data_IF_652168631666
#
_entry.id   IF_652168631666
#
_cell.length_a   1.000
_cell.length_b   1.000
_cell.length_c   1.000
_cell.angle_alpha   90.00
_cell.angle_beta   90.00
_cell.angle_gamma   90.00
#
_symmetry.space_group_name_H-M   'P 1'
#
loop_
_entity.id
_entity.type
_entity.pdbx_description
1 polymer ?
#
# COMPACT_ATOMS: atom_id res chain seq x y z
N UNK A 1 -4.75 12.28 18.90
CA UNK A 1 -5.03 11.21 18.63
C UNK A 1 -4.01 10.82 17.20
N UNK A 2 -3.49 9.97 16.93
CA UNK A 2 -3.28 9.35 15.88
C UNK A 2 -3.28 7.35 15.98
N UNK A 3 -3.53 7.24 14.72
CA UNK A 3 -3.75 5.87 14.72
C UNK A 3 -2.29 5.03 14.09
N UNK A 4 -1.78 4.19 14.05
CA UNK A 4 -0.79 3.62 14.20
C UNK A 4 -0.89 2.44 13.65
N UNK A 5 -1.65 1.54 13.52
CA UNK A 5 -2.03 0.54 12.61
C UNK A 5 -3.90 0.60 13.08
N UNK A 6 -3.85 -0.22 11.59
CA UNK A 6 -5.66 -0.73 11.52
C UNK A 6 -5.45 -1.83 11.05
N UNK A 7 -6.12 -2.61 11.28
CA UNK A 7 -6.38 -4.39 11.32
C UNK A 7 -8.02 -4.47 11.09
N UNK A 8 -9.12 -5.02 9.82
CA UNK A 8 -9.99 -5.34 9.69
C UNK A 8 -10.08 -7.00 10.10
N UNK A 9 -10.78 -7.12 11.37
CA UNK A 9 -10.89 -8.29 11.93
C UNK A 9 -11.98 -9.24 10.93
N UNK A 10 -13.09 -8.88 10.56
CA UNK A 10 -14.03 -9.43 10.50
C UNK A 10 -14.82 -8.22 9.89
N UNK A 11 -15.39 -8.59 8.52
CA UNK A 11 -16.52 -8.11 7.77
C UNK A 11 -17.64 -9.37 8.15
N UNK A 12 -18.87 -8.52 7.69
CA UNK A 12 -20.40 -9.29 8.21
C UNK A 12 -21.26 -8.45 6.63
N UNK A 13 -21.56 -9.52 5.83
CA UNK A 13 -22.59 -9.80 5.35
C UNK A 13 -23.54 -8.60 5.13
N UNK A 14 -24.35 -7.44 4.31
CA UNK A 14 -24.96 -6.67 4.28
C UNK A 14 -26.24 -7.28 5.30
N UNK A 15 -27.20 -6.53 6.14
CA UNK A 15 -28.11 -6.85 6.99
C UNK A 15 -29.19 -6.35 5.74
N UNK A 16 -30.45 -7.10 6.34
CA UNK A 16 -31.98 -6.71 5.40
C UNK A 16 -32.02 -5.54 5.13
N UNK A 17 -31.46 -3.90 5.97
CA UNK A 17 -31.28 -2.87 5.80
C UNK A 17 -30.14 -2.76 4.71
N UNK A 18 -29.34 -3.31 4.24
CA UNK A 18 -28.19 -3.23 3.36
C UNK A 18 -26.91 -2.18 3.94
N UNK A 19 -27.09 -2.18 5.56
CA UNK A 19 -25.97 -2.49 6.12
C UNK A 19 -24.97 -3.43 6.47
N UNK A 20 -23.17 -3.27 5.88
CA UNK A 20 -22.20 -4.04 6.11
C UNK A 20 -21.58 -3.65 7.14
N UNK A 21 -21.46 -4.32 8.18
CA UNK A 21 -20.69 -4.06 9.17
C UNK A 21 -19.63 -4.73 9.84
N UNK A 22 -18.56 -4.20 10.35
CA UNK A 22 -16.91 -4.84 10.04
C UNK A 22 -16.53 -4.46 11.57
N UNK A 23 -15.60 -5.66 11.90
CA UNK A 23 -15.01 -5.22 13.48
C UNK A 23 -13.61 -4.81 12.98
N UNK A 24 -13.03 -3.40 13.58
CA UNK A 24 -11.80 -3.22 13.28
C UNK A 24 -11.32 -3.27 14.76
N UNK A 25 -9.39 -3.59 14.84
CA UNK A 25 -8.63 -3.43 15.71
C UNK A 25 -7.68 -2.13 15.23
N UNK A 26 -7.56 -1.36 16.06
CA UNK A 26 -6.60 0.26 16.09
C UNK A 26 -5.72 0.11 17.04
N UNK A 27 -4.50 0.50 16.54
CA UNK A 27 -3.65 0.92 17.25
C UNK A 27 -3.16 2.36 17.68
N UNK A 28 -4.04 2.88 18.27
CA UNK A 28 -4.22 4.74 18.74
C UNK A 28 -3.11 4.90 19.41
N UNK A 29 -2.60 6.13 19.66
CA UNK A 29 -1.40 6.94 20.60
C UNK A 29 -1.79 8.29 20.51
N UNK A 30 -2.56 8.89 21.86
CA UNK A 30 -3.11 9.71 22.14
C UNK A 30 -2.33 10.78 22.09
N UNK A 31 -1.27 10.88 22.60
CA UNK A 31 0.15 11.95 22.36
C UNK A 31 1.29 11.50 21.71
N UNK A 32 2.44 11.82 21.22
CA UNK A 32 3.26 11.24 21.12
C UNK A 32 4.57 10.66 22.29
N UNK A 33 3.96 11.28 23.64
CA UNK A 33 4.87 11.10 25.03
C UNK A 33 3.79 9.95 25.35
N UNK A 34 2.79 9.87 24.93
CA UNK A 34 1.69 8.18 25.64
C UNK A 34 2.40 7.09 25.01
N UNK A 35 2.38 6.07 25.59
CA UNK A 35 2.17 4.36 25.15
C UNK A 35 1.02 4.19 24.49
N UNK A 36 1.40 3.69 23.11
CA UNK A 36 0.03 2.97 22.46
C UNK A 36 -0.99 2.64 22.95
N UNK A 37 -2.15 2.03 22.83
CA UNK A 37 -3.33 1.40 23.03
C UNK A 37 -3.82 0.50 22.14
N UNK A 38 -4.72 -0.30 22.22
CA UNK A 38 -5.37 -1.25 21.59
C UNK A 38 -7.11 -0.75 21.61
N UNK A 39 -7.59 -0.40 20.64
CA UNK A 39 -9.08 -0.29 20.64
C UNK A 39 -9.58 -0.78 19.59
N UNK A 40 -10.91 -2.06 19.98
CA UNK A 40 -11.36 -2.25 19.02
C UNK A 40 -13.30 -1.49 18.64
N UNK A 41 -13.59 -1.53 17.31
CA UNK A 41 -14.65 -0.89 17.14
C UNK A 41 -15.35 -1.28 16.12
N UNK A 42 -16.77 -1.12 16.42
CA UNK A 42 -17.31 -2.15 15.04
C UNK A 42 -17.94 -0.74 14.64
N UNK A 43 -17.66 -0.81 12.74
CA UNK A 43 -18.12 0.55 11.90
C UNK A 43 -18.80 -0.57 10.63
N UNK A 44 -20.21 0.55 10.52
CA UNK A 44 -20.86 -0.14 9.93
C UNK A 44 -21.28 1.32 8.95
N UNK A 45 -21.27 0.68 7.54
CA UNK A 45 -21.31 1.39 6.26
C UNK A 45 -22.71 0.74 5.38
N UNK A 46 -23.26 1.65 4.86
CA UNK A 46 -24.67 1.30 3.62
C UNK A 46 -23.56 0.48 2.52
N UNK A 47 -24.19 -0.56 1.89
CA UNK A 47 -23.37 -1.30 1.55
C UNK A 47 -23.30 -0.48 -0.07
N UNK A 48 -24.29 -0.22 -0.76
CA UNK A 48 -24.52 0.98 -2.14
C UNK A 48 -24.30 2.72 -1.40
N UNK A 49 -23.26 2.69 -0.53
CA UNK A 49 -23.39 4.86 -0.52
C UNK A 49 -22.66 5.31 -1.23
N UNK A 50 -23.40 5.91 -2.30
CA UNK A 50 -23.04 6.81 -3.69
C UNK A 50 -22.01 7.69 -3.01
N UNK A 51 -21.67 8.10 -1.96
CA UNK A 51 -20.45 8.46 -1.54
C UNK A 51 -18.94 7.97 -1.49
N UNK A 52 -19.42 6.89 -0.63
CA UNK A 52 -18.36 5.87 -0.75
C UNK A 52 -17.88 5.71 -2.24
N UNK A 53 -18.61 5.39 -3.27
CA UNK A 53 -18.47 4.59 -4.19
C UNK A 53 -17.92 6.30 -4.92
N UNK A 54 -18.32 7.50 -5.04
CA UNK A 54 -16.99 8.24 -5.39
C UNK A 54 -15.33 8.62 -5.08
N UNK A 55 -15.71 8.27 -3.31
CA UNK A 55 -14.52 8.24 -2.49
C UNK A 55 -13.47 7.38 -3.67
N UNK A 56 -13.94 6.08 -3.43
CA UNK A 56 -13.34 5.08 -3.92
C UNK A 56 -12.62 5.21 -5.47
N UNK A 57 -13.73 5.46 -6.15
CA UNK A 57 -13.08 6.28 -7.70
C UNK A 57 -12.18 7.45 -7.72
N UNK A 58 -12.82 8.80 -6.67
CA UNK A 58 -11.15 9.38 -6.70
C UNK A 58 -9.76 9.24 -6.39
N UNK A 59 -9.72 8.14 -5.04
CA UNK A 59 -8.57 7.43 -4.76
C UNK A 59 -8.07 6.69 -6.02
N UNK A 60 -8.56 5.81 -6.51
CA UNK A 60 -8.10 4.92 -7.76
C UNK A 60 -7.25 5.98 -8.61
N UNK A 61 -8.26 6.81 -8.82
CA UNK A 61 -7.24 7.97 -9.81
C UNK A 61 -6.22 8.14 -9.46
N UNK A 62 -6.55 8.85 -7.88
CA UNK A 62 -5.36 9.86 -7.04
C UNK A 62 -4.12 8.29 -7.01
N UNK A 63 -4.35 7.33 -7.20
CA UNK A 63 -3.22 5.88 -6.97
C UNK A 63 -2.94 5.52 -9.07
N UNK A 64 -3.49 5.89 -9.60
CA UNK A 64 -2.86 6.11 -10.87
C UNK A 64 -2.13 6.62 -11.25
N UNK A 65 -2.64 8.47 -10.87
CA UNK A 65 -1.66 9.22 -11.08
C UNK A 65 0.40 8.99 -10.45
N UNK A 66 -0.12 8.82 -9.30
CA UNK A 66 1.19 8.60 -8.37
C UNK A 66 1.80 7.44 -9.12
N UNK A 67 1.17 6.10 -9.44
CA UNK A 67 2.37 5.41 -10.65
C UNK A 67 2.70 6.15 -11.64
N UNK A 68 1.30 5.95 -12.43
CA UNK A 68 2.11 6.96 -13.53
C UNK A 68 3.89 7.67 -13.25
N UNK A 69 3.29 8.45 -12.53
CA UNK A 69 4.73 9.35 -11.78
C UNK A 69 5.87 8.65 -11.69
N UNK A 70 6.09 7.38 -10.95
CA UNK A 70 6.79 6.50 -10.23
C UNK A 70 7.45 5.58 -11.33
N UNK A 71 6.45 5.36 -12.58
CA UNK A 71 6.64 4.76 -13.60
C UNK A 71 7.99 5.65 -14.95
N UNK A 72 7.63 6.87 -14.74
CA UNK A 72 8.28 8.14 -15.64
C UNK A 72 9.48 7.82 -14.69
N UNK A 73 9.99 8.07 -13.00
CA UNK A 73 11.06 8.72 -12.62
C UNK A 73 11.82 7.34 -12.69
N UNK A 74 11.69 6.20 -12.95
CA UNK A 74 11.79 5.00 -12.92
C UNK A 74 12.28 4.91 -14.27
N UNK A 75 11.69 5.22 -15.43
CA UNK A 75 12.33 4.94 -16.45
C UNK A 75 13.51 6.51 -17.01
N UNK A 76 13.20 7.89 -16.64
CA UNK A 76 14.38 8.79 -16.32
C UNK A 76 15.55 7.78 -15.81
N UNK A 77 15.16 7.41 -14.82
CA UNK A 77 16.57 6.88 -13.95
C UNK A 77 17.35 5.84 -14.52
N UNK A 78 16.48 4.70 -15.06
CA UNK A 78 17.03 3.85 -16.28
C UNK A 78 17.51 4.84 -17.47
N UNK A 79 17.03 5.53 -18.16
CA UNK A 79 17.51 6.15 -19.00
C UNK A 79 18.81 6.81 -19.95
N UNK A 80 20.07 6.51 -18.38
CA UNK A 80 21.00 7.19 -18.35
C UNK A 80 21.46 6.66 -19.31
N UNK A 81 22.10 7.50 -20.41
CA UNK A 81 22.76 7.63 -21.67
C UNK A 81 24.13 7.57 -21.37
N UNK A 82 24.78 6.36 -21.98
CA UNK A 82 26.25 5.71 -21.60
C UNK A 82 27.12 6.81 -21.70
N UNK A 83 27.64 7.94 -21.16
CA UNK A 83 28.81 8.84 -21.25
C UNK A 83 29.59 8.47 -20.56
N UNK A 84 30.38 7.90 -20.65
CA UNK A 84 31.89 7.64 -20.01
C UNK A 84 31.81 7.55 -18.29
N UNK A 85 32.17 6.62 -18.18
CA UNK A 85 32.81 6.02 -17.05
C UNK A 85 33.01 4.55 -16.93
N UNK A 86 33.84 3.81 -17.38
CA UNK A 86 34.49 2.18 -17.41
C UNK A 86 34.19 1.66 -16.47
N UNK A 87 33.43 0.65 -16.21
CA UNK A 87 33.51 -0.61 -15.28
C UNK A 87 33.70 -1.86 -16.60
N UNK A 88 34.92 -2.25 -16.31
CA UNK A 88 35.23 -3.17 -16.64
C UNK A 88 34.88 -4.44 -16.01
N UNK A 89 33.68 -4.65 -15.81
CA UNK A 89 33.14 -5.99 -14.55
C UNK A 89 33.46 -7.29 -15.80
N UNK A 90 34.65 -7.60 -16.12
CA UNK A 90 35.15 -8.86 -16.58
C UNK A 90 34.06 -9.65 -14.98
N UNK A 91 33.26 -10.10 -15.72
CA UNK A 91 32.19 -11.08 -15.56
C UNK A 91 32.98 -12.66 -15.41
N UNK A 92 33.66 -13.03 -14.29
CA UNK A 92 34.60 -14.60 -14.64
C UNK A 92 33.39 -15.26 -14.83
N UNK A 93 33.65 -15.66 -16.72
CA UNK A 93 32.70 -17.06 -16.86
C UNK A 93 33.17 -18.52 -15.40
N UNK A 94 32.23 -18.48 -14.75
CA UNK A 94 32.23 -19.88 -14.20
C UNK A 94 32.52 -20.62 -15.46
N UNK A 95 33.51 -21.35 -16.13
CA UNK A 95 33.32 -22.59 -16.80
C UNK A 95 32.66 -23.52 -16.26
N UNK A 96 31.65 -24.60 -16.09
CA UNK A 96 31.57 -25.67 -15.74
C UNK A 96 32.08 -27.00 -16.30
N UNK A 97 33.08 -26.76 -15.89
CA UNK A 97 34.07 -27.54 -15.99
C UNK A 97 34.59 -28.68 -14.50
N UNK A 98 33.93 -28.29 -13.29
CA UNK A 98 34.14 -28.48 -11.98
C UNK A 98 33.32 -29.05 -11.41
N UNK A 99 32.42 -30.57 -12.04
CA UNK A 99 31.31 -30.63 -11.81
C UNK A 99 31.81 -32.35 -12.09
N UNK A 100 32.33 -32.98 -12.40
CA UNK A 100 32.87 -34.19 -12.49
C UNK A 100 34.49 -34.67 -11.68
#
# INVERSE_FOLDING_TARGET
>A
MEVLHCHIARIRQPDQAGLVSANVHLMVRDSPTCKPRGLSISVSVAANDPAIESSLRQEAIAMAHKMSRLEKLYQEAISIHPTHGEADIQVPRFSSEALL
#
